data_IF_616167956210
#
_entry.id   IF_616167956210
#
_cell.length_a   1.000
_cell.length_b   1.000
_cell.length_c   1.000
_cell.angle_alpha   90.00
_cell.angle_beta   90.00
_cell.angle_gamma   90.00
#
_symmetry.space_group_name_H-M   'P 1'
#
loop_
_entity.id
_entity.type
_entity.pdbx_description
1 polymer ?
#
# COMPACT_ATOMS: atom_id res chain seq x y z
N UNK A 1 3.93 -28.55 37.33
CA UNK A 1 4.78 -27.42 37.13
C UNK A 1 4.06 -26.20 36.18
N UNK A 2 4.13 -25.31 36.82
CA UNK A 2 3.44 -23.99 36.15
C UNK A 2 4.66 -22.94 36.26
N UNK A 3 5.08 -22.67 35.13
CA UNK A 3 6.15 -21.66 35.09
C UNK A 3 6.28 -21.14 33.40
N UNK A 4 6.11 -20.01 32.65
CA UNK A 4 6.41 -19.34 31.52
C UNK A 4 5.60 -19.34 30.74
N UNK A 5 4.92 -18.10 31.08
CA UNK A 5 4.03 -17.63 30.07
C UNK A 5 4.52 -16.21 29.99
N UNK A 6 5.01 -15.04 31.27
CA UNK A 6 5.26 -14.14 31.95
C UNK A 6 6.83 -13.52 31.00
N UNK A 7 7.44 -14.56 30.97
CA UNK A 7 9.14 -14.07 30.54
C UNK A 7 8.86 -14.08 29.21
N UNK A 8 8.18 -15.00 28.04
CA UNK A 8 8.33 -14.93 26.86
C UNK A 8 7.46 -13.73 26.12
N UNK A 9 6.42 -13.32 26.65
CA UNK A 9 5.60 -12.30 26.67
C UNK A 9 6.49 -10.43 26.85
N UNK A 10 7.38 -10.58 27.72
CA UNK A 10 8.76 -9.55 28.32
C UNK A 10 9.89 -9.76 27.21
N UNK A 11 10.04 -10.71 26.68
CA UNK A 11 11.14 -10.48 25.74
C UNK A 11 11.06 -10.37 24.39
N UNK A 12 9.48 -10.87 23.60
CA UNK A 12 9.01 -10.41 22.41
C UNK A 12 8.90 -9.04 22.28
N UNK A 13 8.56 -8.37 23.40
CA UNK A 13 8.26 -6.87 23.67
C UNK A 13 9.15 -6.00 23.57
N UNK A 14 9.95 -6.13 24.46
CA UNK A 14 11.45 -5.62 24.49
C UNK A 14 11.95 -5.95 23.07
N UNK A 15 12.18 -6.78 22.20
CA UNK A 15 12.51 -7.23 20.77
C UNK A 15 11.82 -6.26 19.88
N UNK A 16 10.52 -6.23 20.24
CA UNK A 16 9.90 -6.22 19.34
C UNK A 16 10.08 -4.13 19.25
N UNK A 17 10.02 -3.40 20.49
CA UNK A 17 10.62 -2.15 20.41
C UNK A 17 12.01 -1.61 20.56
N UNK A 18 13.03 -2.68 20.51
CA UNK A 18 14.48 -2.68 19.51
C UNK A 18 13.99 -2.35 18.31
N UNK A 19 13.16 -3.45 17.34
CA UNK A 19 13.25 -3.44 16.17
C UNK A 19 12.59 -1.81 15.42
N UNK A 20 11.88 -1.50 16.24
CA UNK A 20 11.05 -0.15 16.01
C UNK A 20 12.22 0.88 16.01
N UNK A 21 12.65 0.74 17.24
CA UNK A 21 13.87 2.24 17.41
C UNK A 21 14.79 2.15 16.17
N UNK A 22 14.98 0.72 15.64
CA UNK A 22 16.17 0.35 14.69
C UNK A 22 15.32 0.96 13.32
N UNK A 23 14.28 1.02 13.12
CA UNK A 23 13.50 1.55 11.82
C UNK A 23 13.45 2.90 12.14
N UNK A 24 12.93 3.22 13.14
CA UNK A 24 12.73 4.47 13.45
C UNK A 24 14.07 5.46 12.89
N UNK A 25 15.15 5.07 13.78
CA UNK A 25 16.74 5.22 12.91
C UNK A 25 16.93 5.24 11.76
N UNK A 26 16.60 4.09 10.88
CA UNK A 26 17.00 3.83 9.58
C UNK A 26 16.35 4.69 8.60
N UNK A 27 14.86 5.05 9.05
CA UNK A 27 14.16 6.07 7.75
C UNK A 27 14.93 7.64 8.20
N UNK A 28 15.52 7.98 9.42
CA UNK A 28 15.96 8.87 9.57
C UNK A 28 17.43 8.76 8.56
N UNK A 29 18.31 7.92 8.53
CA UNK A 29 19.42 7.88 8.30
C UNK A 29 19.70 7.93 6.42
N UNK A 30 18.63 7.45 5.92
CA UNK A 30 18.16 7.07 4.38
C UNK A 30 17.47 8.68 4.29
N UNK A 31 17.00 9.76 5.49
CA UNK A 31 16.58 10.97 4.61
C UNK A 31 17.54 11.58 4.62
N UNK A 32 18.77 11.51 5.43
CA UNK A 32 19.73 11.87 5.61
C UNK A 32 20.91 11.75 4.82
N UNK A 33 21.23 10.37 4.28
CA UNK A 33 21.97 10.07 3.99
C UNK A 33 22.32 9.39 2.19
N UNK A 34 20.72 9.06 2.36
CA UNK A 34 20.52 8.44 1.12
C UNK A 34 20.49 6.70 0.96
N UNK A 35 19.99 5.68 -0.30
CA UNK A 35 19.75 4.41 0.08
C UNK A 35 21.60 3.15 -0.03
N UNK A 36 22.14 4.24 -0.64
CA UNK A 36 23.57 4.09 -0.61
C UNK A 36 24.28 4.23 0.93
N UNK A 37 24.16 4.38 1.71
CA UNK A 37 24.58 4.82 2.80
C UNK A 37 25.09 3.47 3.66
N UNK A 38 26.05 3.44 4.51
CA UNK A 38 26.63 1.94 5.48
C UNK A 38 25.60 2.06 5.94
N UNK A 39 24.24 1.54 6.63
CA UNK A 39 23.29 2.08 7.82
C UNK A 39 23.33 1.21 8.75
N UNK A 40 24.06 -0.01 8.95
CA UNK A 40 23.99 -0.38 10.22
C UNK A 40 25.00 0.52 11.55
N UNK A 41 25.70 0.92 10.94
CA UNK A 41 27.19 1.71 11.68
C UNK A 41 26.13 2.79 11.87
N UNK A 42 25.29 3.69 10.99
CA UNK A 42 24.26 4.87 11.32
C UNK A 42 23.46 4.68 12.04
N UNK A 43 22.38 3.83 12.00
CA UNK A 43 21.56 3.36 12.74
C UNK A 43 21.85 2.89 14.37
N UNK A 44 23.29 2.09 14.35
CA UNK A 44 23.44 2.02 15.62
C UNK A 44 24.34 3.34 16.59
N UNK A 45 24.26 4.32 15.54
CA UNK A 45 25.09 5.04 16.42
C UNK A 45 23.41 6.02 17.07
N UNK A 46 22.62 6.17 15.86
CA UNK A 46 21.56 6.95 16.46
C UNK A 46 20.15 6.28 16.99
N UNK A 47 20.44 5.07 16.85
CA UNK A 47 19.35 4.35 17.85
C UNK A 47 20.01 4.06 19.34
N UNK A 48 21.68 4.28 19.19
CA UNK A 48 22.38 3.71 20.52
C UNK A 48 22.06 2.53 21.64
N UNK A 49 22.71 1.66 19.89
CA UNK A 49 22.26 0.44 20.25
C UNK A 49 24.29 -0.25 19.49
N UNK A 50 24.28 -1.18 19.72
CA UNK A 50 25.61 -1.63 19.40
C UNK A 50 25.30 -2.74 17.85
N UNK A 51 26.26 -2.15 16.74
CA UNK A 51 26.14 -3.55 15.44
C UNK A 51 25.56 -4.47 15.63
N UNK A 52 26.05 -5.24 16.37
CA UNK A 52 26.20 -6.68 16.40
C UNK A 52 24.37 -7.01 16.78
N UNK A 53 23.99 -6.15 17.63
CA UNK A 53 22.65 -5.25 18.27
C UNK A 53 21.53 -5.75 16.96
N UNK A 54 22.16 -4.59 16.40
CA UNK A 54 21.38 -4.19 15.03
C UNK A 54 21.39 -5.47 13.99
N UNK A 55 22.44 -5.87 13.65
CA UNK A 55 22.49 -6.98 12.51
C UNK A 55 21.72 -8.27 13.34
N UNK A 56 21.62 -8.58 14.67
CA UNK A 56 20.84 -9.95 15.07
C UNK A 56 19.60 -9.49 14.99
N UNK A 57 19.10 -8.28 15.04
CA UNK A 57 16.89 -7.81 14.98
C UNK A 57 16.57 -7.77 13.62
N UNK A 58 17.71 -7.16 12.95
CA UNK A 58 17.45 -6.72 11.55
C UNK A 58 17.74 -7.56 10.35
N UNK A 59 19.11 -8.38 10.36
CA UNK A 59 19.84 -8.73 9.11
C UNK A 59 20.25 -7.40 8.24
N UNK A 60 20.58 -7.72 6.83
CA UNK A 60 21.69 -6.88 6.51
C UNK A 60 20.80 -5.84 5.86
N UNK A 61 21.44 -5.19 4.96
CA UNK A 61 21.22 -4.12 4.16
C UNK A 61 20.03 -4.15 3.76
N UNK A 62 19.41 -4.99 2.73
CA UNK A 62 18.16 -5.61 1.81
C UNK A 62 17.28 -5.84 3.04
N UNK A 63 17.62 -6.84 3.96
CA UNK A 63 16.79 -6.55 5.15
C UNK A 63 15.93 -5.53 5.57
N UNK A 64 17.16 -4.72 6.21
CA UNK A 64 16.42 -3.50 6.71
C UNK A 64 15.64 -2.26 5.77
N UNK A 65 16.01 -2.47 4.51
CA UNK A 65 15.21 -1.43 3.15
C UNK A 65 13.39 -1.95 3.16
N UNK A 66 13.60 -3.30 2.73
CA UNK A 66 12.72 -4.82 2.74
C UNK A 66 11.79 -4.28 4.08
N UNK A 67 12.22 -4.16 6.14
CA UNK A 67 11.37 -4.44 6.41
C UNK A 67 10.93 -2.46 6.58
N UNK A 68 11.85 -2.20 6.33
CA UNK A 68 10.81 -0.26 6.20
C UNK A 68 9.78 -0.51 5.13
N UNK A 69 9.88 -0.84 3.85
CA UNK A 69 9.36 -0.71 3.06
C UNK A 69 7.68 -1.39 3.60
N UNK A 70 7.46 -2.25 4.16
CA UNK A 70 6.82 -3.04 4.84
C UNK A 70 6.12 -2.44 5.87
N UNK A 71 7.03 -1.84 6.84
CA UNK A 71 6.02 -0.52 7.67
C UNK A 71 5.60 0.60 7.53
N UNK A 72 6.33 1.46 6.29
CA UNK A 72 5.64 2.13 5.35
C UNK A 72 4.43 2.16 4.77
N UNK A 73 4.34 0.70 4.59
CA UNK A 73 3.13 0.22 3.26
C UNK A 73 1.80 0.06 4.96
N UNK A 74 2.32 -0.72 5.76
CA UNK A 74 1.36 -0.47 6.86
C UNK A 74 0.35 0.62 7.39
N UNK A 75 1.57 1.59 7.69
CA UNK A 75 1.27 3.22 7.97
C UNK A 75 0.32 3.61 6.88
N UNK A 76 0.40 3.48 5.80
CA UNK A 76 -0.27 3.78 4.32
C UNK A 76 -1.99 3.22 4.22
N UNK A 77 -1.94 1.75 5.07
CA UNK A 77 -2.62 1.50 4.81
C UNK A 77 -3.96 1.86 6.04
N UNK A 78 -2.97 1.66 7.27
CA UNK A 78 -3.80 2.74 8.38
C UNK A 78 -4.52 3.77 7.89
N UNK A 79 -3.66 4.70 7.15
CA UNK A 79 -4.06 6.26 6.56
C UNK A 79 -5.37 6.13 5.59
N UNK A 80 -5.94 4.89 5.43
CA UNK A 80 -7.38 4.69 4.28
C UNK A 80 -7.87 4.06 5.65
N UNK A 81 -7.87 4.09 6.69
CA UNK A 81 -9.18 3.31 7.83
C UNK A 81 -10.41 5.04 7.79
N UNK A 82 -9.81 5.57 7.52
CA UNK A 82 -11.10 7.07 7.52
C UNK A 82 -12.07 7.07 6.77
N UNK A 83 -10.82 6.94 5.39
CA UNK A 83 -11.84 6.82 4.22
C UNK A 83 -12.56 5.70 4.25
N UNK A 84 -12.44 4.29 3.82
CA UNK A 84 -13.09 2.68 4.21
C UNK A 84 -14.34 3.47 5.01
N UNK A 85 -14.05 3.69 6.07
CA UNK A 85 -15.52 4.54 7.30
C UNK A 85 -16.20 5.28 6.64
N UNK A 86 -15.49 6.17 6.04
CA UNK A 86 -16.75 7.12 5.90
C UNK A 86 -17.14 7.24 4.06
N UNK A 87 -16.51 5.62 3.30
CA UNK A 87 -17.21 5.38 2.08
C UNK A 87 -19.06 4.99 2.11
N UNK A 88 -19.78 5.69 1.32
CA UNK A 88 -20.99 5.25 0.54
C UNK A 88 -21.26 4.00 0.23
N UNK A 89 -20.47 3.87 -0.28
CA UNK A 89 -20.63 2.59 -1.61
C UNK A 89 -19.18 2.55 -2.11
N UNK A 90 -18.95 1.20 -2.80
CA UNK A 90 -17.75 0.80 -2.68
C UNK A 90 -17.14 1.44 -4.21
N UNK A 91 -17.74 2.02 -5.19
CA UNK A 91 -16.96 2.79 -6.29
C UNK A 91 -16.17 4.28 -5.39
N UNK A 92 -17.23 5.10 -4.79
CA UNK A 92 -16.60 6.24 -4.49
C UNK A 92 -15.27 5.89 -3.08
N UNK A 93 -15.43 5.22 -2.81
CA UNK A 93 -14.84 4.39 -1.29
C UNK A 93 -13.32 3.96 -2.16
N UNK A 94 -13.17 3.41 -3.50
CA UNK A 94 -12.34 2.65 -4.43
C UNK A 94 -11.51 3.97 -4.82
N UNK A 95 -12.48 5.19 -5.23
CA UNK A 95 -11.69 6.56 -6.04
C UNK A 95 -11.22 7.02 -5.12
N UNK A 96 -11.44 7.67 -4.22
CA UNK A 96 -11.06 7.88 -2.33
C UNK A 96 -9.81 7.61 -1.83
N UNK A 97 -9.89 6.08 -1.96
CA UNK A 97 -8.47 5.13 -1.43
C UNK A 97 -7.62 5.84 -2.65
N UNK A 98 -8.05 5.37 -4.15
CA UNK A 98 -6.54 5.32 -4.74
C UNK A 98 -6.17 7.18 -4.97
N UNK A 99 -6.94 8.27 -4.79
CA UNK A 99 -6.57 9.47 -4.57
C UNK A 99 -5.65 9.89 -3.56
N UNK A 100 -6.05 8.99 -2.32
CA UNK A 100 -5.56 9.34 -1.30
C UNK A 100 -4.25 8.21 -1.08
N UNK A 101 -4.14 7.74 -1.50
CA UNK A 101 -2.65 6.63 -1.55
C UNK A 101 -1.68 7.19 -2.70
N UNK A 102 -2.38 7.84 -3.57
CA UNK A 102 -1.19 8.11 -4.63
C UNK A 102 -1.09 9.60 -3.86
N UNK A 103 -1.30 10.61 -3.39
CA UNK A 103 -1.25 11.90 -3.19
C UNK A 103 -0.29 11.73 -2.26
N UNK A 104 -0.52 10.70 -0.82
CA UNK A 104 -0.01 10.29 -0.04
C UNK A 104 1.39 10.05 -0.57
N UNK A 105 1.55 8.88 -1.39
CA UNK A 105 3.13 8.71 -2.26
C UNK A 105 3.88 9.76 -2.51
N UNK A 106 3.20 10.47 -3.52
CA UNK A 106 3.66 11.65 -4.19
C UNK A 106 4.46 12.30 -3.32
N UNK A 107 3.96 12.66 -1.75
CA UNK A 107 4.31 13.88 -1.35
C UNK A 107 5.26 13.19 0.23
N UNK A 108 5.13 11.80 0.33
CA UNK A 108 6.43 11.15 0.65
C UNK A 108 8.05 10.44 1.37
N UNK A 109 8.14 11.79 2.05
CA UNK A 109 9.74 11.82 1.45
C UNK A 109 10.83 10.97 1.46
N UNK A 110 10.38 9.51 2.10
CA UNK A 110 11.37 8.33 1.95
C UNK A 110 11.22 7.87 0.47
N UNK A 111 10.09 7.57 0.08
CA UNK A 111 9.70 7.36 -1.32
C UNK A 111 9.76 8.01 -2.35
N UNK A 112 9.72 9.24 -2.35
CA UNK A 112 10.16 10.51 -3.20
C UNK A 112 12.12 10.47 -3.21
N UNK A 113 12.21 10.54 -2.15
CA UNK A 113 13.70 10.37 -2.20
C UNK A 113 14.51 8.98 -2.92
N UNK A 114 14.13 8.42 -2.37
CA UNK A 114 13.97 6.67 -3.24
C UNK A 114 13.82 6.36 -4.77
N UNK A 115 12.38 6.78 -5.21
CA UNK A 115 12.31 6.90 -6.62
C UNK A 115 13.24 8.11 -7.40
N UNK A 116 13.91 8.97 -6.71
CA UNK A 116 14.87 10.16 -7.34
C UNK A 116 16.17 9.75 -7.59
N UNK A 117 16.62 9.53 -6.62
CA UNK A 117 18.02 9.03 -6.46
C UNK A 117 18.49 7.73 -6.63
N UNK A 118 17.79 6.59 -6.22
CA UNK A 118 17.97 5.57 -5.98
C UNK A 118 16.87 4.65 -6.60
N UNK A 119 16.10 4.72 -7.50
CA UNK A 119 15.00 3.84 -8.15
C UNK A 119 15.40 2.12 -8.07
N UNK A 120 16.33 1.91 -8.51
CA UNK A 120 17.03 0.50 -8.28
C UNK A 120 16.15 -0.28 -6.96
N UNK A 121 16.46 0.44 -5.96
CA UNK A 121 15.98 0.24 -4.52
C UNK A 121 14.74 0.36 -4.11
N UNK A 122 14.24 1.05 -5.12
CA UNK A 122 12.72 1.39 -4.55
C UNK A 122 11.75 0.39 -5.66
N UNK A 123 11.90 0.54 -6.85
CA UNK A 123 11.11 -0.18 -8.04
C UNK A 123 10.84 -1.22 -7.54
N UNK A 124 11.55 -2.46 -7.25
CA UNK A 124 10.96 -3.89 -7.01
C UNK A 124 9.88 -3.73 -6.04
N UNK A 125 10.18 -2.96 -5.20
CA UNK A 125 8.46 -3.34 -4.07
C UNK A 125 7.42 -2.61 -4.45
N UNK A 126 7.51 -1.66 -5.90
CA UNK A 126 6.32 -1.39 -6.68
C UNK A 126 6.01 -2.52 -7.86
N UNK A 127 7.03 -3.58 -7.88
CA UNK A 127 6.69 -4.17 -9.49
C UNK A 127 7.05 -5.47 -8.94
N UNK A 128 8.50 -6.19 -9.41
CA UNK A 128 8.37 -7.09 -8.83
C UNK A 128 9.09 -8.06 -8.03
N UNK A 129 8.86 -7.35 -6.78
CA UNK A 129 8.76 -7.74 -5.19
C UNK A 129 7.35 -7.47 -4.52
N UNK A 130 6.64 -7.01 -5.37
CA UNK A 130 5.38 -6.59 -4.85
C UNK A 130 4.12 -7.69 -4.10
N UNK A 131 4.26 -8.60 -4.45
CA UNK A 131 3.52 -9.81 -3.95
C UNK A 131 3.13 -9.76 -2.63
N UNK A 132 4.05 -9.67 -1.48
CA UNK A 132 3.72 -9.35 -0.55
C UNK A 132 2.66 -8.25 -0.30
N UNK A 133 2.48 -6.96 -0.66
CA UNK A 133 2.55 -6.08 -0.34
C UNK A 133 0.83 -5.75 -0.94
N UNK A 134 0.69 -6.59 -2.16
CA UNK A 134 -0.85 -6.84 -2.38
C UNK A 134 -1.50 -8.00 -1.78
N UNK A 135 -1.07 -9.52 -1.21
CA UNK A 135 -1.37 -9.69 -0.22
C UNK A 135 -1.94 -9.07 1.07
N UNK A 136 -1.31 -7.77 1.39
CA UNK A 136 -1.59 -7.36 2.42
C UNK A 136 -2.87 -6.08 1.79
N UNK A 137 -2.95 -6.01 1.22
CA UNK A 137 -3.78 -4.84 0.31
C UNK A 137 -5.28 -5.45 0.03
N UNK A 138 -4.95 -6.56 0.18
CA UNK A 138 -6.45 -7.49 0.62
C UNK A 138 -6.83 -7.88 1.97
N UNK A 139 -6.02 -8.25 2.80
CA UNK A 139 -6.13 -7.78 3.76
C UNK A 139 -6.86 -6.72 4.53
N UNK A 140 -6.58 -5.79 3.88
CA UNK A 140 -6.83 -4.74 4.64
C UNK A 140 -8.39 -4.00 3.84
N UNK A 141 -8.84 -4.82 2.45
CA UNK A 141 -10.19 -4.18 1.71
C UNK A 141 -11.05 -5.65 2.15
N UNK A 142 -10.10 -6.44 2.68
CA UNK A 142 -11.43 -7.53 2.61
C UNK A 142 -12.62 -7.03 3.97
N UNK A 143 -12.15 -6.67 5.26
CA UNK A 143 -13.28 -6.30 5.51
C UNK A 143 -14.10 -4.61 5.14
N UNK A 144 -13.15 -3.73 4.75
CA UNK A 144 -14.48 -2.66 3.84
C UNK A 144 -15.58 -3.64 3.38
N UNK A 145 -14.91 -4.75 2.03
CA UNK A 145 -16.62 -4.79 1.46
C UNK A 145 -17.26 -5.28 2.08
N UNK A 146 -16.95 -6.43 3.52
CA UNK A 146 -17.57 -6.79 3.90
C UNK A 146 -18.98 -6.13 5.00
N UNK A 147 -18.38 -4.54 5.14
CA UNK A 147 -18.85 -3.99 5.56
C UNK A 147 -20.09 -3.20 4.83
N UNK A 148 -19.82 -3.24 3.32
CA UNK A 148 -20.92 -2.31 2.49
C UNK A 148 -21.26 -3.10 1.22
N UNK A 149 -21.05 -4.31 1.74
CA UNK A 149 -21.78 -5.34 0.64
C UNK A 149 -22.91 -6.40 0.99
N UNK A 150 -24.14 -6.17 0.66
CA UNK A 150 -24.44 -7.89 1.11
C UNK A 150 -24.05 -9.26 0.87
N UNK A 151 -24.34 -10.41 1.49
CA UNK A 151 -23.56 -11.44 1.38
C UNK A 151 -23.57 -12.10 -0.38
N UNK A 152 -24.78 -11.30 -0.87
CA UNK A 152 -24.50 -11.87 -2.67
C UNK A 152 -23.91 -10.95 -2.92
N UNK A 153 -23.75 -9.54 -3.38
CA UNK A 153 -22.73 -9.27 -3.79
C UNK A 153 -21.21 -9.31 -3.53
N UNK A 154 -21.02 -9.64 -2.53
CA UNK A 154 -19.97 -10.22 -2.11
C UNK A 154 -19.42 -11.16 -2.58
N UNK A 155 -19.97 -12.47 -2.67
CA UNK A 155 -19.93 -13.07 -3.66
C UNK A 155 -19.73 -13.55 -4.66
N UNK A 156 -20.41 -11.87 -5.67
CA UNK A 156 -20.18 -12.09 -6.86
C UNK A 156 -18.90 -10.91 -7.13
N UNK A 157 -18.23 -10.98 -6.51
CA UNK A 157 -16.96 -10.03 -6.04
C UNK A 157 -15.69 -11.22 -5.67
N UNK A 158 -14.67 -10.76 -6.61
CA UNK A 158 -13.20 -11.49 -6.37
C UNK A 158 -12.30 -9.94 -5.63
N UNK A 159 -12.04 -10.44 -4.37
CA UNK A 159 -11.62 -9.30 -3.61
C UNK A 159 -10.06 -9.16 -3.78
N UNK A 160 -9.67 -10.33 -4.24
CA UNK A 160 -8.12 -10.70 -4.27
C UNK A 160 -8.08 -9.69 -5.82
N UNK A 161 -8.74 -9.62 -6.78
CA UNK A 161 -8.91 -9.01 -8.06
C UNK A 161 -8.58 -7.65 -7.52
N UNK A 162 -9.60 -7.14 -6.94
CA UNK A 162 -10.01 -5.89 -6.69
C UNK A 162 -8.78 -5.07 -5.51
N UNK A 163 -7.88 -5.96 -4.68
CA UNK A 163 -6.91 -5.90 -3.97
C UNK A 163 -5.54 -5.27 -5.13
N UNK A 164 -5.51 -6.35 -6.04
CA UNK A 164 -4.47 -6.38 -7.04
C UNK A 164 -3.95 -5.20 -8.19
N UNK A 165 -6.04 -4.79 -8.38
CA UNK A 165 -5.81 -3.57 -9.07
C UNK A 165 -5.76 -2.50 -8.59
N UNK A 166 -5.97 -2.62 -7.30
CA UNK A 166 -5.96 -1.10 -6.66
C UNK A 166 -4.29 -1.17 -6.15
N UNK A 167 -3.92 -2.01 -5.85
CA UNK A 167 -2.34 -2.14 -5.18
C UNK A 167 -1.33 -1.13 -7.29
N UNK A 168 -2.05 -2.21 -8.30
CA UNK A 168 -1.25 -1.99 -9.55
C UNK A 168 -1.40 -0.35 -10.28
N UNK A 169 -2.59 0.13 -9.75
CA UNK A 169 -3.40 1.39 -10.27
C UNK A 169 -2.34 2.24 -9.69
N UNK A 170 -2.34 1.92 -7.94
CA UNK A 170 -1.82 3.11 -7.60
C UNK A 170 -0.23 3.59 -7.78
N UNK A 171 0.54 1.90 -7.53
CA UNK A 171 2.20 1.99 -7.89
C UNK A 171 2.17 2.32 -9.37
N UNK A 172 1.17 2.41 -10.79
CA UNK A 172 1.86 2.72 -11.56
C UNK A 172 1.57 4.39 -11.60
N UNK A 173 0.82 5.08 -11.13
CA UNK A 173 0.51 6.19 -11.15
C UNK A 173 1.25 7.07 -10.37
N UNK A 174 2.14 6.10 -9.09
CA UNK A 174 3.35 6.94 -8.56
C UNK A 174 4.38 6.76 -9.78
N UNK A 175 4.84 6.01 -10.32
CA UNK A 175 5.87 5.73 -11.01
C UNK A 175 6.30 6.31 -12.45
N UNK A 176 4.89 6.40 -13.26
CA UNK A 176 4.79 6.32 -14.85
C UNK A 176 3.90 7.36 -14.85
N UNK A 177 4.67 7.78 -15.54
CA UNK A 177 4.10 9.37 -15.90
C UNK A 177 3.02 9.31 -17.47
N UNK A 178 1.68 10.19 -16.78
CA UNK A 178 0.37 9.90 -17.43
C UNK A 178 0.68 10.98 -18.91
N UNK A 179 -0.42 10.88 -19.94
CA UNK A 179 -0.72 12.20 -20.95
C UNK A 179 -2.14 12.97 -20.37
N UNK A 180 -2.60 12.32 -19.31
CA UNK A 180 -3.68 13.39 -18.34
C UNK A 180 -3.39 13.48 -17.59
N UNK A 181 -3.39 14.50 -17.21
CA UNK A 181 -3.48 15.56 -15.77
C UNK A 181 -4.06 14.98 -14.29
N UNK A 182 -2.99 14.50 -13.66
CA UNK A 182 -3.73 14.21 -12.46
C UNK A 182 -3.09 14.72 -11.33
N UNK A 183 -2.79 15.85 -11.31
CA UNK A 183 -1.79 16.55 -9.85
C UNK A 183 -2.52 16.68 -8.55
N UNK A 184 -3.99 17.18 -9.04
CA UNK A 184 -4.41 17.41 -7.74
C UNK A 184 -5.49 16.28 -7.65
N UNK A 185 -6.57 16.38 -6.45
CA UNK A 185 -7.11 15.00 -6.35
C UNK A 185 -8.19 15.38 -6.93
N UNK A 186 -9.17 16.03 -7.73
CA UNK A 186 -10.20 16.61 -8.36
C UNK A 186 -9.74 15.35 -9.56
N UNK A 187 -8.63 16.21 -10.02
CA UNK A 187 -7.99 15.74 -11.65
C UNK A 187 -7.62 14.42 -11.60
N UNK A 188 -7.21 13.54 -10.69
CA UNK A 188 -7.21 12.15 -10.48
C UNK A 188 -8.62 11.39 -9.59
N UNK A 189 -9.42 11.88 -8.77
CA UNK A 189 -10.75 11.20 -8.95
C UNK A 189 -11.43 11.15 -10.52
N UNK A 190 -11.34 12.34 -11.05
CA UNK A 190 -12.14 12.00 -12.26
C UNK A 190 -11.55 11.37 -13.08
N UNK A 191 -9.98 11.09 -13.85
CA UNK A 191 -9.39 9.94 -14.11
C UNK A 191 -9.07 8.38 -14.01
N UNK A 192 -9.74 8.57 -12.44
CA UNK A 192 -10.34 6.87 -12.11
C UNK A 192 -11.30 6.80 -12.26
N UNK A 193 -12.43 8.08 -12.06
CA UNK A 193 -13.76 7.95 -12.45
C UNK A 193 -14.30 7.70 -13.66
N UNK A 194 -13.15 8.16 -14.56
CA UNK A 194 -13.50 8.20 -16.05
C UNK A 194 -13.08 6.29 -16.22
N UNK A 195 -11.93 5.65 -15.62
CA UNK A 195 -11.57 4.19 -16.25
C UNK A 195 -13.01 3.25 -15.55
N UNK A 196 -13.84 3.64 -14.56
CA UNK A 196 -14.98 2.49 -14.20
C UNK A 196 -16.23 2.75 -14.49
N UNK A 197 -16.18 4.06 -15.59
CA UNK A 197 -17.56 4.87 -16.28
C UNK A 197 -17.25 3.18 -17.90
N UNK A 198 -16.00 3.54 -18.33
CA UNK A 198 -15.41 2.26 -19.09
C UNK A 198 -16.05 1.07 -19.03
N UNK A 199 -15.69 0.28 -18.11
CA UNK A 199 -16.65 -1.08 -17.75
C UNK A 199 -18.40 -1.00 -17.77
N UNK A 200 -19.40 -0.03 -17.42
CA UNK A 200 -20.04 0.24 -17.57
C UNK A 200 -20.92 0.64 -19.23
N UNK A 201 -20.03 0.46 -20.31
CA UNK A 201 -20.47 0.86 -21.32
C UNK A 201 -20.52 -0.24 -22.14
N UNK A 202 -19.96 -1.70 -21.75
CA UNK A 202 -20.27 -2.49 -22.04
C UNK A 202 -21.34 -3.56 -21.86
N UNK A 203 -21.94 -3.06 -20.66
CA UNK A 203 -22.88 -3.37 -20.40
C UNK A 203 -24.60 -2.97 -20.68
N UNK A 204 -24.21 -2.06 -20.92
CA UNK A 204 -25.93 -0.92 -21.84
C UNK A 204 -25.35 -1.24 -23.61
N UNK A 205 -24.49 -1.65 -23.59
CA UNK A 205 -24.21 -2.68 -25.24
C UNK A 205 -24.65 -3.68 -25.58
N UNK A 206 -24.64 -4.68 -24.33
CA UNK A 206 -24.82 -5.88 -24.61
C UNK A 206 -26.68 -5.75 -24.56
N UNK A 207 -26.83 -4.99 -22.83
CA UNK A 207 -28.47 -4.96 -22.93
C UNK A 207 -29.17 -4.58 -24.17
N UNK A 208 -28.45 -3.97 -25.23
CA UNK A 208 -29.28 -3.06 -26.53
C UNK A 208 -29.24 -4.04 -27.72
N UNK A 209 -28.06 -5.18 -27.57
CA UNK A 209 -28.13 -6.13 -28.51
C UNK A 209 -29.47 -7.06 -28.49
N UNK A 210 -29.83 -7.45 -26.69
CA UNK A 210 -30.68 -8.28 -26.68
C UNK A 210 -32.11 -8.21 -26.92
N UNK A 211 -32.41 -6.65 -26.89
CA UNK A 211 -33.47 -6.45 -27.39
C UNK A 211 -33.83 -6.67 -28.64
N UNK A 212 -34.83 -7.45 -29.09
CA UNK A 212 -35.19 -7.78 -30.46
C UNK A 212 -36.32 -6.51 -31.26
N UNK A 213 -36.17 -6.39 -32.32
CA UNK A 213 -37.47 -5.23 -32.79
C UNK A 213 -38.22 -5.36 -32.48
N UNK A 214 -39.23 -5.62 -31.71
CA UNK A 214 -40.32 -5.47 -31.26
C UNK A 214 -41.34 -4.76 -32.00
N UNK A 215 -40.83 -3.96 -33.05
CA UNK A 215 -41.63 -2.70 -33.88
C UNK A 215 -41.74 -3.01 -34.97
N UNK A 216 -42.08 -3.72 -35.61
CA UNK A 216 -42.70 -3.68 -37.05
C UNK A 216 -44.00 -4.81 -37.33
N UNK A 217 -45.50 -4.35 -36.93
CA UNK A 217 -46.41 -4.50 -37.63
C UNK A 217 -47.33 -3.56 -37.69
#
# INVERSE_FOLDING_TARGET
>A
MKVSRSSHRGRTRDHGEIRRRILDAAEECLLEHGYEARLHALIAKKAGLSRPTVYKHVGDQAAIIEALFHREFLRFGEMLEPVFAAAKNPRTGFIDAIVRIVQHGRHHPLLQKGLKENPEQVLPYLTVKARPFIDQTTILLAPYFRQLLTEEQLASINVKAAAEWSFRIAASLLVTPGVVETQTDEQLGDFIGNLLKVSAITEEISATVLAPDSAAS
#
